data_IF_981711516085
#
_entry.id   IF_981711516085
#
_cell.length_a   1.000
_cell.length_b   1.000
_cell.length_c   1.000
_cell.angle_alpha   90.00
_cell.angle_beta   90.00
_cell.angle_gamma   90.00
#
_symmetry.space_group_name_H-M   'P 1'
#
loop_
_entity.id
_entity.type
_entity.pdbx_description
1 polymer ?
#
# COMPACT_ATOMS: atom_id res chain seq x y z
N UNK A 1 10.73 -24.68 -8.79
CA UNK A 1 10.61 -23.97 -9.99
C UNK A 1 9.93 -25.72 -11.17
N UNK A 2 10.22 -26.19 -11.41
CA UNK A 2 8.98 -27.19 -12.25
C UNK A 2 7.57 -27.66 -10.88
N UNK A 3 7.77 -28.30 -9.49
CA UNK A 3 7.08 -27.81 -8.28
C UNK A 3 5.98 -26.43 -8.21
N UNK A 4 6.65 -25.74 -8.42
CA UNK A 4 5.92 -24.15 -8.26
C UNK A 4 5.22 -23.83 -9.90
N UNK A 5 5.56 -23.76 -10.55
CA UNK A 5 5.01 -24.25 -12.01
C UNK A 5 3.53 -24.71 -12.15
N UNK A 6 3.81 -25.84 -11.74
CA UNK A 6 2.30 -27.09 -11.46
C UNK A 6 1.63 -26.93 -10.50
N UNK A 7 1.68 -25.80 -9.36
CA UNK A 7 0.95 -25.08 -8.17
C UNK A 7 0.15 -23.76 -9.02
N UNK A 8 0.70 -23.31 -9.97
CA UNK A 8 0.16 -22.10 -10.64
C UNK A 8 -0.28 -22.47 -11.76
N UNK A 9 -0.49 -23.54 -12.22
CA UNK A 9 -1.31 -23.91 -13.39
C UNK A 9 -2.81 -24.50 -12.73
N UNK A 10 -2.42 -25.34 -11.84
CA UNK A 10 -3.42 -25.97 -10.60
C UNK A 10 -4.47 -24.70 -10.68
N UNK A 11 -3.96 -23.43 -9.96
CA UNK A 11 -4.86 -22.53 -9.57
C UNK A 11 -5.39 -22.12 -11.16
N UNK A 12 -4.87 -22.03 -11.82
CA UNK A 12 -5.40 -21.26 -13.76
C UNK A 12 -6.67 -21.90 -13.83
N UNK A 13 -6.37 -23.64 -13.75
CA UNK A 13 -7.07 -24.49 -14.48
C UNK A 13 -8.50 -24.65 -13.64
N UNK A 14 -8.06 -24.53 -11.86
CA UNK A 14 -8.95 -24.21 -10.95
C UNK A 14 -10.07 -23.33 -11.37
N UNK A 15 -9.56 -22.31 -12.09
CA UNK A 15 -9.57 -20.69 -12.64
C UNK A 15 -10.26 -19.46 -11.49
N UNK A 16 -9.18 -20.22 -10.21
CA UNK A 16 -8.86 -19.35 -8.88
C UNK A 16 -7.88 -17.87 -8.66
N UNK A 17 -7.48 -18.56 -10.48
CA UNK A 17 -6.09 -17.47 -11.21
C UNK A 17 -6.78 -17.23 -12.49
N UNK A 18 -6.29 -15.97 -12.78
CA UNK A 18 -6.75 -15.38 -14.38
C UNK A 18 -5.54 -14.96 -14.71
N UNK A 19 -4.60 -15.16 -16.00
CA UNK A 19 -3.72 -14.63 -16.50
C UNK A 19 -3.88 -14.36 -17.84
N UNK A 20 -3.67 -13.67 -18.62
CA UNK A 20 -3.52 -13.40 -19.65
C UNK A 20 -2.34 -12.50 -20.08
N UNK A 21 -1.80 -12.87 -21.11
CA UNK A 21 -0.71 -12.80 -22.13
C UNK A 21 0.16 -11.37 -21.60
N UNK A 22 0.86 -11.44 -21.47
CA UNK A 22 2.02 -10.00 -21.47
C UNK A 22 3.00 -9.59 -20.13
N UNK A 23 2.92 -10.80 -19.34
CA UNK A 23 4.16 -10.31 -17.85
C UNK A 23 4.99 -11.27 -18.43
N UNK A 24 6.33 -10.36 -17.93
CA UNK A 24 7.57 -11.08 -18.20
C UNK A 24 7.92 -12.18 -17.57
N UNK A 25 8.45 -13.06 -17.62
CA UNK A 25 8.52 -14.45 -16.98
C UNK A 25 9.41 -14.42 -15.31
N UNK A 26 10.56 -13.45 -15.15
CA UNK A 26 11.21 -13.00 -14.36
C UNK A 26 10.12 -12.42 -13.39
N UNK A 27 8.99 -11.71 -13.60
CA UNK A 27 7.95 -11.13 -12.78
C UNK A 27 7.09 -12.77 -11.93
N UNK A 28 6.72 -13.12 -13.13
CA UNK A 28 5.72 -13.77 -12.72
C UNK A 28 6.81 -15.24 -12.01
N UNK A 29 7.52 -15.51 -11.89
CA UNK A 29 8.65 -16.41 -11.24
C UNK A 29 9.24 -16.04 -9.60
N UNK A 30 8.84 -14.22 -9.91
CA UNK A 30 9.72 -14.09 -8.17
C UNK A 30 8.03 -13.71 -7.38
N UNK A 31 7.13 -13.33 -7.99
CA UNK A 31 5.82 -13.89 -7.33
C UNK A 31 4.95 -14.58 -6.67
N UNK A 32 5.28 -15.67 -7.64
CA UNK A 32 4.51 -17.22 -7.35
C UNK A 32 5.57 -18.00 -6.93
N UNK A 33 6.30 -18.14 -6.32
CA UNK A 33 7.55 -19.16 -5.61
C UNK A 33 5.97 -20.11 -4.48
N UNK A 34 6.31 -21.59 -4.47
CA UNK A 34 5.81 -22.44 -3.88
C UNK A 34 4.99 -21.80 -2.55
N UNK A 35 5.80 -21.17 -1.95
CA UNK A 35 5.49 -20.24 -0.52
C UNK A 35 4.02 -19.65 -0.75
N UNK A 36 4.78 -18.54 -1.61
CA UNK A 36 3.76 -17.35 -2.20
C UNK A 36 2.42 -18.27 -2.53
N UNK A 37 2.06 -19.00 -3.51
CA UNK A 37 1.25 -20.24 -3.96
C UNK A 37 0.16 -20.59 -3.15
N UNK A 38 1.21 -21.38 -2.21
CA UNK A 38 0.20 -21.54 -0.95
C UNK A 38 -0.12 -20.61 -0.38
N UNK A 39 0.82 -19.59 0.23
CA UNK A 39 -0.42 -18.43 0.96
C UNK A 39 -1.32 -17.89 -0.16
N UNK A 40 -1.46 -17.69 -1.38
CA UNK A 40 -2.28 -17.48 -2.01
C UNK A 40 -3.72 -18.51 -1.87
N UNK A 41 -3.44 -19.68 -1.63
CA UNK A 41 -4.71 -20.94 -1.77
C UNK A 41 -5.14 -20.53 -0.44
N UNK A 42 -3.93 -20.23 0.64
CA UNK A 42 -4.61 -20.26 2.39
C UNK A 42 -5.07 -19.18 2.41
N UNK A 43 -4.93 -17.70 1.89
CA UNK A 43 -5.28 -16.33 2.22
C UNK A 43 -6.85 -16.70 1.26
N UNK A 44 -7.28 -16.74 -0.17
CA UNK A 44 -8.12 -17.26 -0.47
C UNK A 44 -9.10 -17.66 0.42
N UNK A 45 -9.20 -18.72 0.59
CA UNK A 45 -10.25 -19.53 1.24
C UNK A 45 -10.42 -18.61 3.08
N UNK A 46 -9.19 -17.86 3.68
CA UNK A 46 -9.75 -17.31 4.54
C UNK A 46 -10.73 -16.19 4.44
N UNK A 47 -10.18 -15.34 3.60
CA UNK A 47 -11.18 -14.14 2.92
C UNK A 47 -12.15 -14.37 1.92
N UNK A 48 -12.72 -15.50 1.67
CA UNK A 48 -14.13 -15.86 0.71
C UNK A 48 -13.00 -15.02 -0.48
N UNK A 49 -12.11 -15.06 -1.20
CA UNK A 49 -11.34 -14.70 -2.25
C UNK A 49 -11.95 -16.05 -3.29
N UNK A 50 -13.33 -15.04 -4.77
CA UNK A 50 -13.40 -15.98 -5.39
C UNK A 50 -11.86 -16.51 -6.55
N UNK A 51 -11.75 -15.59 -7.24
CA UNK A 51 -10.46 -15.20 -7.64
C UNK A 51 -9.44 -14.15 -7.76
N UNK A 52 -8.21 -14.52 -7.92
CA UNK A 52 -7.15 -13.53 -8.29
C UNK A 52 -7.28 -13.08 -10.00
N UNK A 53 -7.38 -12.32 -10.20
CA UNK A 53 -7.57 -11.49 -11.62
C UNK A 53 -6.31 -10.82 -12.12
N UNK A 54 -6.61 -9.92 -13.14
CA UNK A 54 -5.26 -9.26 -13.63
C UNK A 54 -4.33 -7.82 -12.69
N UNK A 55 -2.80 -8.11 -12.95
CA UNK A 55 -1.96 -7.46 -12.47
C UNK A 55 -2.12 -5.64 -12.21
N UNK A 56 -2.37 -5.23 -11.35
CA UNK A 56 -2.86 -3.61 -11.60
C UNK A 56 -1.90 -2.95 -11.59
N UNK A 57 -0.55 -3.82 -11.05
CA UNK A 57 0.89 -3.00 -10.64
C UNK A 57 1.70 -3.98 -10.17
N UNK A 58 3.59 -4.24 -11.10
CA UNK A 58 4.33 -4.73 -10.26
C UNK A 58 5.17 -3.79 -10.34
N UNK A 59 5.98 -3.80 -8.98
CA UNK A 59 6.96 -2.83 -8.86
C UNK A 59 7.96 -4.48 -8.13
N UNK A 60 9.25 -3.44 -8.19
CA UNK A 60 10.20 -4.26 -7.26
C UNK A 60 10.35 -4.97 -6.04
N UNK A 61 9.41 -4.68 -4.88
CA UNK A 61 9.37 -5.01 -3.86
C UNK A 61 7.74 -5.95 -3.85
N UNK A 62 6.49 -5.43 -4.12
CA UNK A 62 5.43 -6.46 -4.39
C UNK A 62 4.84 -6.02 -5.78
N UNK A 63 3.81 -7.08 -5.94
CA UNK A 63 2.56 -6.91 -6.68
C UNK A 63 1.34 -6.40 -6.51
N UNK A 64 0.53 -5.73 -7.20
CA UNK A 64 -0.71 -5.58 -6.92
C UNK A 64 -1.41 -6.46 -7.88
N UNK A 65 -2.34 -6.98 -7.70
CA UNK A 65 -3.35 -7.68 -8.31
C UNK A 65 -4.81 -6.94 -8.03
N UNK A 66 -5.92 -7.13 -9.20
CA UNK A 66 -6.74 -7.39 -8.86
C UNK A 66 -7.72 -8.83 -8.56
N UNK A 67 -8.30 -8.64 -7.20
CA UNK A 67 -9.43 -9.75 -7.19
C UNK A 67 -10.69 -9.72 -7.02
N UNK A 68 -11.86 -10.98 -6.69
CA UNK A 68 -12.80 -10.46 -6.28
C UNK A 68 -13.88 -11.10 -5.19
N UNK A 69 -14.23 -10.63 -4.43
CA UNK A 69 -15.16 -11.42 -3.26
C UNK A 69 -16.43 -11.00 -3.41
N UNK A 70 -17.41 -12.03 -3.99
CA UNK A 70 -18.54 -12.10 -4.05
C UNK A 70 -18.98 -11.18 -5.11
N UNK A 71 -18.38 -11.24 -6.40
CA UNK A 71 -18.23 -10.20 -7.48
C UNK A 71 -17.90 -8.98 -7.17
N UNK A 72 -17.29 -8.73 -5.87
CA UNK A 72 -16.98 -7.03 -6.05
C UNK A 72 -15.89 -7.25 -5.89
N UNK A 73 -15.04 -6.04 -6.74
CA UNK A 73 -13.28 -6.08 -7.06
C UNK A 73 -12.85 -5.59 -5.63
N UNK A 74 -11.65 -6.44 -5.42
CA UNK A 74 -10.70 -5.70 -4.17
C UNK A 74 -9.37 -6.02 -4.85
N UNK A 75 -8.44 -5.39 -4.16
CA UNK A 75 -6.92 -5.58 -4.42
C UNK A 75 -6.40 -6.52 -3.62
N UNK A 76 -5.35 -7.33 -4.00
CA UNK A 76 -4.71 -8.03 -3.58
C UNK A 76 -3.15 -8.06 -3.83
N UNK A 77 -2.65 -7.23 -2.16
CA UNK A 77 -0.98 -6.91 -2.61
C UNK A 77 -0.01 -8.12 -2.24
N UNK A 78 0.38 -8.56 -2.87
CA UNK A 78 1.80 -9.38 -3.08
C UNK A 78 2.99 -9.00 -2.79
N UNK A 79 3.32 -9.05 -1.55
CA UNK A 79 5.00 -8.90 -1.26
C UNK A 79 5.86 -10.22 -1.54
N UNK A 80 6.93 -9.51 -2.71
CA UNK A 80 8.04 -10.64 -3.27
C UNK A 80 8.89 -10.59 -1.55
N UNK A 81 8.77 -12.12 -1.22
CA UNK A 81 9.69 -12.67 -0.26
C UNK A 81 11.50 -12.54 -0.65
N UNK A 82 11.44 -12.55 -1.96
CA UNK A 82 13.28 -12.61 -2.32
C UNK A 82 13.66 -10.70 -2.50
N UNK A 83 13.30 -9.61 -3.21
CA UNK A 83 14.04 -8.35 -3.31
C UNK A 83 13.56 -8.12 -2.04
N UNK A 84 12.92 -7.19 -1.23
CA UNK A 84 12.77 -6.79 0.41
C UNK A 84 13.67 -7.13 1.05
N UNK A 85 14.78 -5.47 0.82
CA UNK A 85 15.53 -5.60 1.69
C UNK A 85 15.56 -5.40 3.11
N UNK A 86 16.11 -6.26 3.59
CA UNK A 86 15.50 -6.56 5.47
C UNK A 86 15.99 -5.13 6.06
N UNK A 87 17.17 -4.72 5.66
CA UNK A 87 17.75 -3.46 6.66
C UNK A 87 16.66 -2.60 6.48
N UNK A 88 16.65 -2.07 5.06
CA UNK A 88 15.64 -0.78 4.89
C UNK A 88 13.95 -0.62 5.31
N UNK A 89 13.18 -1.62 5.68
CA UNK A 89 12.50 -2.22 6.59
C UNK A 89 12.24 -2.28 7.70
N UNK A 90 13.56 -2.85 8.25
CA UNK A 90 13.63 -2.85 9.51
C UNK A 90 13.72 -1.11 10.24
N UNK A 91 14.32 -0.27 9.87
CA UNK A 91 14.41 1.25 10.20
C UNK A 91 12.67 1.51 9.84
N UNK A 92 12.00 1.08 9.85
CA UNK A 92 10.12 1.58 9.14
C UNK A 92 9.17 0.89 10.92
N UNK A 93 10.13 -0.26 10.72
CA UNK A 93 9.60 -1.45 12.21
C UNK A 93 10.32 -1.11 13.34
N UNK A 94 11.34 -1.03 13.53
CA UNK A 94 12.07 -0.54 14.77
C UNK A 94 11.89 1.15 15.14
N UNK A 95 11.34 0.79 16.32
CA UNK A 95 10.96 2.10 17.16
C UNK A 95 9.16 1.90 16.64
N UNK A 96 8.69 1.67 16.65
CA UNK A 96 6.85 1.67 15.96
C UNK A 96 6.55 -0.01 17.49
N UNK A 97 6.36 0.85 18.99
CA UNK A 97 5.80 0.05 19.99
C UNK A 97 4.91 -0.95 19.48
N UNK A 98 3.76 -0.79 18.62
CA UNK A 98 2.88 -1.86 17.88
C UNK A 98 3.61 -3.25 17.65
N UNK A 99 4.82 -3.29 17.05
CA UNK A 99 5.76 -3.82 16.50
C UNK A 99 6.62 -4.38 17.77
N UNK A 100 6.64 -3.92 18.99
CA UNK A 100 7.85 -4.09 19.63
C UNK A 100 8.59 -5.41 20.12
N UNK A 101 7.17 -6.51 20.35
CA UNK A 101 6.96 -7.45 20.50
C UNK A 101 7.65 -8.75 18.88
N UNK A 102 7.44 -8.37 18.08
CA UNK A 102 7.77 -9.14 16.81
C UNK A 102 9.47 -9.17 17.27
N UNK A 103 10.06 -10.73 16.66
CA UNK A 103 11.22 -11.33 16.60
C UNK A 103 11.45 -10.81 15.14
N UNK A 104 11.82 -10.05 14.79
CA UNK A 104 12.57 -9.66 13.25
C UNK A 104 13.86 -10.56 13.02
N UNK A 105 13.51 -11.09 11.65
CA UNK A 105 14.58 -11.78 11.05
C UNK A 105 14.54 -11.94 9.26
N UNK A 106 15.15 -12.37 8.73
CA UNK A 106 14.82 -12.46 7.73
C UNK A 106 14.00 -13.31 7.12
N UNK A 107 12.91 -14.24 7.55
CA UNK A 107 12.80 -15.23 6.82
C UNK A 107 11.13 -14.39 7.08
N UNK A 108 10.72 -13.85 8.23
CA UNK A 108 9.47 -13.00 8.48
C UNK A 108 9.24 -11.58 8.61
N UNK A 109 10.63 -10.38 7.88
CA UNK A 109 10.23 -9.22 8.27
C UNK A 109 8.93 -9.18 7.13
N UNK A 110 8.88 -9.64 5.99
CA UNK A 110 8.00 -9.47 4.97
C UNK A 110 6.69 -9.73 5.87
N UNK A 111 6.12 -10.74 6.12
CA UNK A 111 5.11 -11.15 7.51
C UNK A 111 4.73 -9.78 8.06
N UNK A 112 5.50 -9.53 9.01
CA UNK A 112 5.04 -8.09 9.61
C UNK A 112 5.35 -7.05 8.93
N UNK A 113 6.08 -6.98 7.41
CA UNK A 113 5.60 -5.87 6.82
C UNK A 113 4.34 -5.47 6.49
N UNK A 114 3.35 -6.92 6.29
CA UNK A 114 2.35 -6.73 5.34
C UNK A 114 1.36 -6.51 6.71
N UNK A 115 1.64 -6.89 7.60
CA UNK A 115 0.64 -6.92 8.90
C UNK A 115 0.77 -5.58 9.50
N UNK A 116 1.64 -4.64 9.23
CA UNK A 116 2.22 -3.39 9.41
C UNK A 116 1.23 -2.72 8.68
N UNK A 117 1.32 -2.83 7.23
CA UNK A 117 0.42 -2.41 6.12
C UNK A 117 -0.90 -2.52 6.65
N UNK A 118 -1.64 -3.60 7.07
CA UNK A 118 -2.94 -3.68 7.48
C UNK A 118 -3.51 -2.77 8.52
N UNK A 119 -2.37 -3.01 9.62
CA UNK A 119 -2.41 -2.11 11.08
C UNK A 119 -2.79 -0.31 10.58
N UNK A 120 -1.45 -0.28 9.57
CA UNK A 120 -1.52 1.31 9.45
C UNK A 120 -2.99 1.61 8.22
N UNK A 121 -3.31 0.88 7.56
CA UNK A 121 -4.53 1.11 6.69
C UNK A 121 -5.84 1.07 7.88
N UNK A 122 -5.95 0.23 8.48
CA UNK A 122 -7.05 0.34 9.61
C UNK A 122 -6.91 1.64 10.33
N UNK A 123 -5.77 2.09 11.11
CA UNK A 123 -5.76 3.15 12.11
C UNK A 123 -6.12 4.71 10.94
N UNK A 124 -5.41 4.35 9.76
CA UNK A 124 -6.33 5.94 8.91
C UNK A 124 -7.84 5.78 8.37
N UNK A 125 -7.90 4.49 8.06
CA UNK A 125 -9.41 4.34 8.20
C UNK A 125 -10.66 4.64 9.07
N UNK A 126 -10.13 4.26 10.50
CA UNK A 126 -10.29 4.87 11.91
C UNK A 126 -10.62 6.51 12.26
N UNK A 127 -9.57 7.28 11.46
CA UNK A 127 -8.85 8.72 11.10
C UNK A 127 -9.64 9.45 10.51
N UNK A 128 -10.46 8.84 8.98
CA UNK A 128 -11.61 8.99 8.35
C UNK A 128 -10.69 9.72 7.20
N UNK A 129 -9.40 9.19 7.33
CA UNK A 129 -7.97 9.27 6.22
C UNK A 129 -8.96 8.26 4.89
N UNK A 130 -8.97 8.87 3.93
CA UNK A 130 -9.59 8.01 2.84
C UNK A 130 -7.93 7.34 2.28
N UNK A 131 -8.34 5.80 2.03
CA UNK A 131 -6.95 4.78 1.73
C UNK A 131 -7.80 3.70 1.68
N UNK A 132 -7.52 2.54 0.82
CA UNK A 132 -7.74 1.56 1.10
C UNK A 132 -8.62 0.71 1.83
N UNK A 133 -9.95 0.12 2.27
CA UNK A 133 -10.11 -0.23 3.06
C UNK A 133 -9.73 -1.66 3.06
N UNK A 134 -9.42 -1.76 4.84
CA UNK A 134 -8.39 -3.15 4.65
C UNK A 134 -9.45 -4.27 5.24
N UNK A 135 -8.80 -4.83 4.63
CA UNK A 135 -9.84 -6.43 4.27
C UNK A 135 -9.27 -7.64 4.94
N UNK A 136 -8.29 -7.88 5.39
CA UNK A 136 -7.23 -8.51 5.96
C UNK A 136 -5.88 -8.68 5.23
N UNK A 137 -5.37 -9.93 6.08
CA UNK A 137 -3.78 -10.34 5.49
C UNK A 137 -3.21 -11.35 6.26
N UNK A 138 -2.83 -12.21 5.02
CA UNK A 138 -1.82 -13.68 5.30
C UNK A 138 -0.78 -13.76 4.97
N UNK A 139 0.23 -14.49 5.95
CA UNK A 139 2.04 -14.29 5.69
C UNK A 139 2.34 -12.77 4.60
N UNK A 140 2.47 -13.08 3.72
CA UNK A 140 3.03 -11.93 2.66
C UNK A 140 2.29 -11.51 1.62
N UNK A 141 0.66 -11.64 1.82
CA UNK A 141 -0.73 -10.99 1.30
C UNK A 141 -1.37 -10.29 2.06
N UNK A 142 -1.33 -8.88 1.56
CA UNK A 142 -2.22 -8.11 2.12
C UNK A 142 -3.95 -7.64 1.00
N UNK A 143 -4.92 -8.09 1.67
CA UNK A 143 -6.27 -7.93 0.95
C UNK A 143 -7.16 -6.05 1.42
N UNK A 144 -7.35 -5.74 0.43
CA UNK A 144 -7.80 -4.26 0.72
C UNK A 144 -8.81 -4.15 -0.52
N UNK A 145 -9.71 -2.86 -0.12
CA UNK A 145 -10.10 -2.62 -1.02
C UNK A 145 -9.97 -1.50 -2.20
N UNK A 146 -10.44 -2.25 -3.31
CA UNK A 146 -10.16 -1.76 -4.81
C UNK A 146 -10.61 0.02 -4.78
N UNK A 147 -9.64 0.39 -5.59
CA UNK A 147 -9.77 2.16 -5.82
C UNK A 147 -9.45 2.25 -7.46
N UNK A 148 -10.64 2.55 -7.76
CA UNK A 148 -10.93 2.35 -9.27
C UNK A 148 -12.67 1.83 -10.45
N UNK A 149 -12.28 1.71 -11.37
CA UNK A 149 -13.56 1.48 -12.21
C UNK A 149 -14.03 -0.12 -12.40
N UNK A 150 -14.96 -0.77 -12.29
CA UNK A 150 -14.74 -2.15 -12.58
C UNK A 150 -13.73 -2.40 -13.84
N UNK A 151 -13.36 -1.99 -14.51
CA UNK A 151 -12.26 -2.04 -15.60
C UNK A 151 -11.16 -1.49 -15.88
N UNK A 152 -10.53 -0.39 -14.75
CA UNK A 152 -9.50 0.52 -14.74
C UNK A 152 -9.22 1.02 -13.42
N UNK A 153 -7.94 0.74 -12.61
CA UNK A 153 -7.38 1.21 -11.60
C UNK A 153 -7.37 2.46 -11.57
N UNK A 154 -8.02 3.11 -10.80
CA UNK A 154 -7.35 4.65 -10.24
C UNK A 154 -6.54 5.59 -10.50
N UNK A 155 -6.42 6.26 -11.32
CA UNK A 155 -4.60 6.78 -12.16
C UNK A 155 -4.20 7.43 -10.46
N UNK A 156 -2.88 7.56 -10.38
CA UNK A 156 -1.42 7.81 -9.98
C UNK A 156 -1.96 9.53 -9.61
N UNK A 157 -2.01 10.31 -8.58
CA UNK A 157 -2.28 11.21 -8.63
C UNK A 157 -1.11 12.29 -9.73
N UNK A 158 -0.03 12.26 -9.92
CA UNK A 158 0.54 12.33 -10.84
C UNK A 158 0.12 12.57 -12.68
N UNK A 159 -0.38 11.33 -13.08
CA UNK A 159 -0.84 11.33 -14.23
C UNK A 159 -2.37 11.56 -14.30
N UNK A 160 -3.14 12.05 -12.99
CA UNK A 160 -4.34 12.58 -12.96
C UNK A 160 -4.68 13.79 -13.63
N UNK A 161 -5.98 14.21 -14.34
CA UNK A 161 -6.56 15.79 -14.00
C UNK A 161 -7.60 16.11 -12.76
N UNK A 162 -7.49 16.81 -12.45
CA UNK A 162 -7.28 17.46 -11.21
C UNK A 162 -8.00 18.78 -10.74
N UNK A 163 -8.34 19.02 -9.85
CA UNK A 163 -8.47 20.69 -9.34
C UNK A 163 -6.81 20.51 -8.22
N UNK A 164 -6.16 21.77 -8.57
CA UNK A 164 -5.30 21.55 -7.75
C UNK A 164 -5.25 22.06 -6.57
N UNK A 165 -6.18 23.41 -6.90
CA UNK A 165 -6.61 24.19 -5.13
C UNK A 165 -6.86 22.79 -3.91
N UNK A 166 -8.51 22.33 -4.52
CA UNK A 166 -9.28 21.61 -3.74
C UNK A 166 -8.40 20.20 -3.72
N UNK A 167 -7.59 19.91 -3.96
CA UNK A 167 -6.62 18.66 -3.87
C UNK A 167 -5.30 18.90 -3.39
N UNK A 168 -4.91 20.14 -3.15
CA UNK A 168 -3.80 20.61 -1.98
C UNK A 168 -4.47 20.49 -0.86
N UNK A 169 -5.52 20.88 -0.66
CA UNK A 169 -6.41 21.55 0.89
C UNK A 169 -6.52 19.68 1.25
N UNK A 170 -7.22 19.36 0.85
CA UNK A 170 -7.42 17.63 0.79
C UNK A 170 -6.29 16.81 1.35
N UNK A 171 -5.54 16.79 0.66
CA UNK A 171 -3.74 16.03 1.05
C UNK A 171 -3.28 16.67 2.54
N UNK A 172 -3.74 18.21 2.36
CA UNK A 172 -3.11 18.47 3.53
C UNK A 172 -4.40 18.31 5.20
N UNK A 173 -5.28 18.13 4.25
CA UNK A 173 -5.78 17.91 5.74
C UNK A 173 -5.86 16.33 6.01
N UNK A 174 -5.93 15.53 5.12
CA UNK A 174 -5.39 14.08 5.40
C UNK A 174 -3.90 13.83 6.01
N UNK A 175 -3.31 14.31 5.58
CA UNK A 175 -1.99 14.52 6.26
C UNK A 175 -2.27 15.04 8.14
N UNK A 176 -3.23 15.69 8.26
CA UNK A 176 -3.12 16.42 9.35
C UNK A 176 -4.32 15.15 10.26
N UNK A 177 -5.21 15.08 9.61
CA UNK A 177 -5.67 12.75 10.36
C UNK A 177 -4.99 12.18 10.55
N UNK A 178 -4.02 12.20 9.75
CA UNK A 178 -3.26 10.83 9.79
C UNK A 178 -2.16 11.23 11.21
N UNK A 179 -2.07 12.06 11.07
CA UNK A 179 -0.60 12.49 12.17
C UNK A 179 -2.26 12.85 13.54
N UNK A 180 -2.31 13.41 13.94
CA UNK A 180 -3.59 14.07 14.80
C UNK A 180 -4.77 13.09 15.05
N UNK A 181 -4.98 12.08 14.70
CA UNK A 181 -5.80 10.84 14.51
C UNK A 181 -5.18 9.78 14.61
N UNK A 182 -4.73 9.19 13.43
CA UNK A 182 -4.56 8.19 13.19
C UNK A 182 -2.83 7.92 13.97
N UNK A 183 -2.06 8.80 14.91
CA UNK A 183 -0.90 8.94 15.25
C UNK A 183 -0.14 8.21 14.07
N UNK A 184 0.10 8.74 12.71
CA UNK A 184 0.81 8.42 11.96
C UNK A 184 1.44 9.36 10.69
N UNK A 185 2.53 8.89 10.58
CA UNK A 185 3.09 9.77 9.47
C UNK A 185 3.38 8.76 8.18
N UNK A 186 2.99 9.37 7.20
CA UNK A 186 3.00 8.70 5.77
C UNK A 186 4.36 7.87 5.41
N UNK A 187 5.73 8.44 5.66
CA UNK A 187 7.29 8.63 5.50
C UNK A 187 7.24 8.26 4.31
N UNK A 188 6.54 8.32 3.27
CA UNK A 188 7.05 8.11 1.97
C UNK A 188 6.18 8.98 1.18
N UNK A 189 5.42 10.03 1.53
CA UNK A 189 3.91 10.33 0.95
C UNK A 189 4.58 11.19 -0.40
N UNK A 190 4.45 11.33 -1.65
CA UNK A 190 4.24 11.87 -2.66
C UNK A 190 2.93 11.14 -4.27
N UNK A 191 3.24 12.36 -5.02
CA UNK A 191 2.05 11.50 -6.25
C UNK A 191 2.19 10.69 -7.03
N UNK A 192 3.39 9.50 -6.34
CA UNK A 192 2.82 8.21 -6.77
C UNK A 192 2.31 7.38 -5.90
N UNK A 193 2.08 8.02 -4.81
CA UNK A 193 1.74 7.25 -3.60
C UNK A 193 0.21 7.93 -3.37
N UNK A 194 -0.52 8.40 -4.02
CA UNK A 194 -1.53 8.89 -3.81
C UNK A 194 -2.65 8.67 -5.25
N UNK A 195 -3.90 7.83 -5.21
CA UNK A 195 -4.95 7.69 -5.96
C UNK A 195 -5.57 8.49 -6.38
N UNK A 196 -6.28 9.47 -7.26
CA UNK A 196 -7.00 9.85 -7.87
C UNK A 196 -8.41 9.17 -8.30
N UNK A 197 -9.97 9.10 -7.61
CA UNK A 197 -10.76 8.80 -8.17
C UNK A 197 -12.15 9.49 -7.60
N UNK A 198 -12.93 9.88 -8.65
CA UNK A 198 -13.87 10.47 -8.28
C UNK A 198 -14.08 11.34 -7.20
N UNK A 199 -13.25 12.45 -8.04
CA UNK A 199 -12.40 13.80 -6.97
C UNK A 199 -12.32 13.49 -6.09
N UNK A 200 -11.49 12.26 -5.24
CA UNK A 200 -10.97 12.62 -3.92
C UNK A 200 -10.23 12.07 -4.45
N UNK A 201 -8.77 12.12 -3.39
CA UNK A 201 -7.50 11.50 -3.20
C UNK A 201 -7.52 10.23 -2.06
N UNK A 202 -6.86 9.34 -2.60
CA UNK A 202 -6.73 8.44 -1.57
C UNK A 202 -5.34 8.00 -1.03
N UNK A 203 -4.97 7.97 0.03
CA UNK A 203 -3.90 7.15 0.21
C UNK A 203 -3.37 5.52 0.03
N UNK A 204 -2.26 5.61 -0.15
CA UNK A 204 -1.78 3.91 -0.63
C UNK A 204 -0.74 3.86 -0.31
N UNK A 205 -0.19 2.94 -0.44
CA UNK A 205 1.35 1.94 0.23
C UNK A 205 2.12 2.36 1.56
N UNK A 206 1.09 2.52 2.35
CA UNK A 206 1.21 2.94 4.14
C UNK A 206 2.40 2.06 4.39
N UNK A 207 2.63 1.00 3.97
CA UNK A 207 3.73 0.18 4.60
C UNK A 207 5.08 0.39 5.74
N UNK A 208 5.89 1.83 4.78
CA UNK A 208 6.55 2.93 5.18
C UNK A 208 6.36 3.32 6.64
N UNK A 209 4.36 3.93 6.74
CA UNK A 209 4.68 4.63 7.64
C UNK A 209 4.54 4.56 8.74
N UNK A 210 5.01 5.82 9.54
CA UNK A 210 5.56 5.31 10.99
C UNK A 210 4.04 5.97 12.19
N UNK A 211 4.65 5.68 13.39
CA UNK A 211 4.07 6.25 14.33
C UNK A 211 4.85 7.49 15.09
N UNK A 212 3.93 8.16 15.54
CA UNK A 212 4.58 10.21 15.67
C UNK A 212 5.53 10.20 16.80
N UNK A 213 5.41 8.39 17.46
CA UNK A 213 6.37 8.34 18.93
C UNK A 213 7.77 7.62 17.78
N UNK A 214 7.74 7.74 16.56
CA UNK A 214 9.06 6.93 15.93
C UNK A 214 10.00 7.85 16.23
N UNK A 215 11.40 7.67 16.45
CA UNK A 215 12.78 8.72 16.33
C UNK A 215 12.60 10.19 15.56
N UNK A 216 12.42 9.35 13.77
CA UNK A 216 12.37 9.46 12.96
C UNK A 216 11.33 10.22 12.13
N UNK A 217 9.96 10.18 13.03
CA UNK A 217 8.48 10.46 12.42
C UNK A 217 8.70 12.32 11.97
N UNK A 218 9.45 13.35 12.59
CA UNK A 218 9.65 13.95 12.26
C UNK A 218 10.26 14.85 10.93
N UNK A 219 11.22 14.43 10.67
CA UNK A 219 12.33 14.00 9.52
C UNK A 219 11.55 13.17 8.48
N UNK A 220 10.31 12.74 8.82
CA UNK A 220 9.61 11.90 7.46
C UNK A 220 8.68 12.84 7.52
N UNK A 221 8.14 12.96 8.24
CA UNK A 221 6.77 14.62 8.12
C UNK A 221 7.02 15.43 7.02
N UNK A 222 8.57 16.35 7.74
CA UNK A 222 9.13 17.51 6.86
C UNK A 222 9.09 16.79 5.66
N UNK A 223 9.97 16.20 5.16
CA UNK A 223 10.13 15.60 4.08
C UNK A 223 8.77 14.93 2.95
N UNK A 224 7.41 14.57 3.89
CA UNK A 224 6.32 14.53 3.20
C UNK A 224 5.35 15.56 3.00
N UNK A 225 5.52 16.89 3.64
CA UNK A 225 5.25 17.81 3.39
C UNK A 225 6.02 18.68 2.25
N UNK A 226 7.30 18.52 2.18
CA UNK A 226 7.85 19.18 1.35
C UNK A 226 7.83 18.26 0.12
N UNK A 227 7.75 16.94 -0.22
CA UNK A 227 7.31 16.76 -1.76
C UNK A 227 5.79 16.91 -1.99
N UNK A 228 4.60 17.40 -1.07
CA UNK A 228 3.48 17.63 -1.34
C UNK A 228 3.22 19.50 -2.13
N UNK A 229 4.20 19.95 -1.10
CA UNK A 229 4.44 21.52 -1.78
C UNK A 229 5.07 21.56 -2.78
N UNK A 230 6.13 20.88 -3.27
CA UNK A 230 7.22 20.79 -4.18
C UNK A 230 6.16 20.55 -5.96
N UNK A 231 5.47 19.31 -5.68
CA UNK A 231 4.75 18.66 -6.38
C UNK A 231 3.39 19.67 -6.64
N UNK A 232 3.26 20.35 -5.61
CA UNK A 232 1.61 21.27 -6.25
C UNK A 232 2.12 22.41 -6.56
N UNK A 233 3.35 23.11 -6.66
CA UNK A 233 3.79 24.35 -7.17
C UNK A 233 4.19 24.66 -8.45
N UNK A 234 3.72 23.15 -9.33
CA UNK A 234 3.61 22.62 -10.59
C UNK A 234 2.44 23.53 -11.22
N UNK A 235 1.89 23.40 -10.36
CA UNK A 235 0.28 24.00 -10.84
C UNK A 235 -0.04 25.10 -10.33
N UNK A 236 1.06 26.02 -9.65
CA UNK A 236 0.84 27.07 -9.15
C UNK A 236 0.44 27.67 -7.99
N UNK A 237 0.20 26.10 -7.35
CA UNK A 237 0.20 26.56 -5.68
C UNK A 237 1.34 27.05 -5.21
N UNK A 238 1.52 28.10 -4.36
CA UNK A 238 2.21 28.70 -3.54
C UNK A 238 2.13 28.28 -2.03
N UNK A 239 3.02 27.64 -1.39
CA UNK A 239 2.54 26.83 0.08
C UNK A 239 4.14 27.02 1.05
N UNK A 240 4.15 27.15 1.97
CA UNK A 240 5.22 27.22 3.04
C UNK A 240 5.32 26.09 4.12
N UNK A 241 6.07 25.32 3.55
CA UNK A 241 6.29 23.79 4.54
C UNK A 241 6.40 23.83 5.95
N UNK A 242 6.79 25.19 6.16
CA UNK A 242 6.93 25.05 7.89
C UNK A 242 5.20 25.61 8.52
N UNK A 243 4.62 26.86 7.35
CA UNK A 243 3.23 27.07 7.83
C UNK A 243 2.25 25.46 7.95
N UNK A 244 2.33 24.68 7.22
CA UNK A 244 1.95 23.25 6.56
C UNK A 244 2.07 22.64 7.59
N UNK A 245 3.60 22.74 8.46
CA UNK A 245 3.94 21.97 9.51
C UNK A 245 3.21 22.15 10.86
N UNK A 246 3.26 23.47 11.35
CA UNK A 246 2.81 24.01 12.07
C UNK A 246 1.21 23.82 12.09
N UNK A 247 0.70 23.94 10.92
CA UNK A 247 -0.39 23.43 11.10
C UNK A 247 -1.28 22.38 11.56
N UNK A 248 -0.15 20.90 11.56
CA UNK A 248 0.01 19.88 11.74
C UNK A 248 -0.22 19.50 13.13
N UNK A 249 1.21 19.68 13.37
CA UNK A 249 2.01 19.63 14.34
C UNK A 249 1.04 20.34 15.87
N UNK A 250 0.43 20.46 16.60
CA UNK A 250 0.41 21.47 16.99
C UNK A 250 1.31 21.89 18.42
N UNK A 251 1.25 23.32 18.27
CA UNK A 251 2.04 24.23 19.35
C UNK A 251 2.03 23.37 20.99
#
# INVERSE_FOLDING_TARGET
MENDRSALEQLIKEKLFSFKDGMDRKTTDLLFDSRTLKAIYEVMGKLDIDYIDYPISTGKESGVFKAYIHGKPIAVKIYKMSTLKFGKIETYIRGDYRFAKEKLSRGNVVYVWAKKEFTNLSELRKAGVLCPVPIGFHKNILAMGYIGTRELPAPILKDADFDPEKVFGEVVRMMTDAYRKANLVHADLSEYNMLYYRKKVYFIDVGQSVNIKHPSSEIFLRRDIFNICTFFRKYGIESNPLEIYSTIVPA
#
